data_IF_792135475074
#
_entry.id   IF_792135475074
#
_cell.length_a   1.000
_cell.length_b   1.000
_cell.length_c   1.000
_cell.angle_alpha   90.00
_cell.angle_beta   90.00
_cell.angle_gamma   90.00
#
_symmetry.space_group_name_H-M   'P 1'
#
loop_
_entity.id
_entity.type
_entity.pdbx_description
1 polymer ?
#
# COMPACT_ATOMS: atom_id res chain seq x y z
N UNK A 1 -4.17 -4.88 -5.49
CA UNK A 1 -2.83 -4.78 -5.77
C UNK A 1 -1.93 -6.19 -5.93
N UNK A 2 -2.29 -7.47 -6.23
CA UNK A 2 -1.51 -8.20 -6.57
C UNK A 2 -0.51 -7.97 -8.52
N UNK A 3 -1.62 -7.35 -9.30
CA UNK A 3 -0.80 -7.06 -10.34
C UNK A 3 -0.16 -5.40 -10.00
N UNK A 4 -0.32 -4.80 -9.08
CA UNK A 4 0.36 -3.90 -9.19
C UNK A 4 2.46 -4.12 -8.63
N UNK A 5 2.09 -5.41 -7.71
CA UNK A 5 3.73 -5.86 -7.24
C UNK A 5 4.44 -6.71 -8.75
N UNK A 6 3.13 -7.85 -9.19
CA UNK A 6 3.98 -8.26 -10.78
C UNK A 6 4.44 -7.02 -11.86
N UNK A 7 3.61 -6.03 -11.93
CA UNK A 7 4.11 -4.98 -12.78
C UNK A 7 5.04 -4.56 -12.28
N UNK A 8 5.34 -3.84 -10.93
CA UNK A 8 6.58 -3.46 -10.43
C UNK A 8 8.26 -4.20 -10.33
N UNK A 9 7.75 -5.39 -10.11
CA UNK A 9 8.63 -6.65 -10.62
C UNK A 9 9.21 -6.84 -12.13
N UNK A 10 7.94 -6.66 -12.62
CA UNK A 10 8.75 -6.39 -13.95
C UNK A 10 9.09 -5.55 -14.64
N UNK A 11 8.66 -4.04 -14.13
CA UNK A 11 9.67 -2.81 -14.21
C UNK A 11 11.37 -3.02 -13.91
N UNK A 12 11.57 -3.39 -12.87
CA UNK A 12 12.89 -3.59 -12.20
C UNK A 12 13.51 -4.94 -13.07
N UNK A 13 12.89 -6.12 -13.32
CA UNK A 13 13.07 -7.07 -14.37
C UNK A 13 13.80 -6.98 -15.65
N UNK A 14 13.15 -5.81 -15.99
CA UNK A 14 13.42 -5.17 -17.22
C UNK A 14 14.18 -4.41 -17.21
N UNK A 15 14.55 -3.37 -16.45
CA UNK A 15 15.38 -2.47 -16.08
C UNK A 15 17.01 -3.82 -16.07
N UNK A 16 16.85 -4.78 -14.98
CA UNK A 16 18.06 -5.56 -14.81
C UNK A 16 18.56 -5.70 -15.96
N UNK A 17 17.86 -6.66 -16.99
CA UNK A 17 17.93 -7.18 -17.94
C UNK A 17 18.24 -6.44 -19.41
N UNK A 18 18.16 -4.98 -19.10
CA UNK A 18 18.74 -3.71 -20.47
C UNK A 18 17.65 -4.13 -21.48
N UNK A 19 16.37 -5.13 -20.98
CA UNK A 19 15.34 -4.59 -21.93
C UNK A 19 14.21 -3.29 -22.10
N UNK A 20 14.11 -2.86 -21.00
CA UNK A 20 13.58 -1.56 -21.14
C UNK A 20 14.56 -0.21 -20.46
N UNK A 21 14.78 1.24 -20.85
CA UNK A 21 15.30 2.20 -20.28
C UNK A 21 14.63 2.74 -19.78
N UNK A 22 13.93 2.29 -18.34
CA UNK A 22 13.10 3.29 -17.30
C UNK A 22 14.21 3.95 -15.96
N UNK A 23 13.79 4.98 -15.98
CA UNK A 23 14.28 5.89 -14.97
C UNK A 23 13.09 6.36 -13.88
N UNK A 24 14.11 6.59 -12.95
CA UNK A 24 13.42 6.99 -11.52
C UNK A 24 12.55 7.82 -11.67
N UNK A 25 11.97 8.45 -12.29
CA UNK A 25 10.73 9.35 -12.25
C UNK A 25 9.69 8.77 -12.90
N UNK A 26 10.17 7.87 -14.07
CA UNK A 26 8.65 7.15 -14.89
C UNK A 26 8.14 5.80 -14.16
N UNK A 27 9.15 5.63 -13.14
CA UNK A 27 8.38 4.57 -11.64
C UNK A 27 7.99 5.42 -10.64
N UNK A 28 7.96 6.58 -10.38
CA UNK A 28 7.54 7.56 -9.89
C UNK A 28 6.26 8.19 -10.49
N UNK A 29 6.02 8.12 -11.96
CA UNK A 29 4.55 8.02 -12.42
C UNK A 29 3.37 6.86 -12.17
N UNK A 30 4.20 6.04 -12.53
CA UNK A 30 3.92 4.26 -12.41
C UNK A 30 2.91 4.58 -10.62
N UNK A 31 3.96 4.99 -9.79
CA UNK A 31 3.20 5.03 -8.16
C UNK A 31 2.22 5.87 -8.22
N UNK A 32 2.02 6.97 -8.81
CA UNK A 32 1.11 7.65 -8.50
C UNK A 32 -0.51 7.54 -9.38
N UNK A 33 -0.22 6.55 -10.22
CA UNK A 33 -1.06 6.09 -11.22
C UNK A 33 -1.61 5.25 -9.88
N UNK A 34 -0.78 4.43 -9.19
CA UNK A 34 -1.72 3.68 -7.90
C UNK A 34 -1.94 4.07 -6.80
N UNK A 35 -1.32 5.44 -6.58
CA UNK A 35 -1.40 5.97 -5.79
C UNK A 35 -3.39 6.61 -5.49
N UNK A 36 -3.64 6.89 -6.96
CA UNK A 36 -4.85 7.55 -6.98
C UNK A 36 -6.12 6.22 -7.26
N UNK A 37 -5.68 5.06 -7.35
CA UNK A 37 -6.85 4.08 -7.31
C UNK A 37 -6.11 3.42 -5.47
N UNK A 38 -5.38 3.77 -4.74
CA UNK A 38 -5.24 3.41 -3.42
C UNK A 38 -6.03 4.24 -2.70
N UNK A 39 -6.46 5.57 -3.50
CA UNK A 39 -7.49 6.73 -2.69
C UNK A 39 -8.78 6.17 -2.57
N UNK A 40 -9.26 5.71 -3.95
CA UNK A 40 -10.83 5.03 -4.22
C UNK A 40 -10.59 4.07 -2.81
N UNK A 41 -10.11 3.40 -3.23
CA UNK A 41 -10.13 1.77 -1.80
C UNK A 41 -10.03 2.39 -0.68
N UNK A 42 -9.21 3.39 -0.12
CA UNK A 42 -9.40 3.86 1.40
C UNK A 42 -10.44 4.59 1.69
N UNK A 43 -11.11 5.28 0.79
CA UNK A 43 -12.71 5.78 0.93
C UNK A 43 -13.74 4.54 1.37
N UNK A 44 -13.51 3.00 0.41
CA UNK A 44 -14.53 2.62 0.69
C UNK A 44 -14.37 1.32 1.71
N UNK A 45 -12.74 1.42 2.36
CA UNK A 45 -12.35 0.85 3.56
C UNK A 45 -12.93 1.68 4.87
N UNK A 46 -13.34 2.94 5.18
CA UNK A 46 -13.70 3.09 5.85
C UNK A 46 -14.78 2.90 6.83
N UNK A 47 -15.79 2.36 5.53
CA UNK A 47 -17.25 1.82 6.14
C UNK A 47 -17.19 -0.01 6.54
N UNK A 48 -16.31 -0.47 6.09
CA UNK A 48 -15.66 -2.06 6.48
C UNK A 48 -15.45 -2.27 8.52
N UNK A 49 -13.87 -2.04 8.32
CA UNK A 49 -14.06 -2.03 9.98
C UNK A 49 -12.70 -0.48 10.30
N UNK A 50 -12.09 -1.18 11.38
CA UNK A 50 -11.02 0.21 12.05
C UNK A 50 -9.89 -0.28 11.37
N UNK A 51 -9.58 -1.79 11.36
CA UNK A 51 -8.51 -2.31 10.99
C UNK A 51 -8.45 -2.17 9.66
N UNK A 52 -9.17 -2.25 8.70
CA UNK A 52 -8.94 -2.13 7.23
C UNK A 52 -8.91 -0.89 6.83
N UNK A 53 -9.44 -0.06 7.70
CA UNK A 53 -9.15 1.67 7.32
C UNK A 53 -7.71 2.07 7.44
N UNK A 54 -7.28 1.66 8.59
CA UNK A 54 -6.11 1.98 9.00
C UNK A 54 -4.80 1.24 7.96
N UNK A 55 -5.04 -0.18 7.36
CA UNK A 55 -4.14 -0.21 6.49
C UNK A 55 -4.26 0.74 4.90
N UNK A 56 -5.26 0.61 4.85
CA UNK A 56 -5.55 1.29 3.41
C UNK A 56 -4.72 3.00 3.65
N UNK A 57 -5.47 3.47 4.96
CA UNK A 57 -4.86 5.10 4.84
C UNK A 57 -3.06 4.97 5.32
N UNK A 58 -2.41 4.13 5.74
CA UNK A 58 -1.21 3.87 5.84
C UNK A 58 -0.65 3.58 4.19
N UNK A 59 -1.16 2.92 3.82
CA UNK A 59 -0.82 2.65 2.51
C UNK A 59 -1.15 3.42 1.46
N UNK A 60 -1.87 4.44 1.44
CA UNK A 60 -2.15 5.61 0.77
C UNK A 60 -0.70 6.22 1.23
N UNK A 61 -0.79 6.58 2.40
CA UNK A 61 0.59 7.34 2.77
C UNK A 61 1.68 7.06 2.81
N UNK A 62 1.88 5.74 2.78
CA UNK A 62 3.08 4.79 2.14
C UNK A 62 3.70 5.37 0.55
N UNK A 63 2.75 5.38 -0.62
CA UNK A 63 2.65 5.41 -1.56
C UNK A 63 2.79 6.96 -2.22
N UNK A 64 2.21 8.29 -1.03
CA UNK A 64 2.58 9.36 -1.35
C UNK A 64 4.24 9.79 -0.70
N UNK A 65 4.62 9.09 0.13
CA UNK A 65 6.09 9.20 0.22
C UNK A 65 7.03 8.61 -0.69
N UNK A 66 6.64 7.51 -1.05
CA UNK A 66 7.29 7.15 -2.14
C UNK A 66 7.06 7.98 -3.40
N UNK A 67 6.13 8.68 -4.08
CA UNK A 67 5.99 9.34 -5.28
C UNK A 67 6.99 10.81 -4.50
N UNK A 68 6.80 11.14 -3.78
CA UNK A 68 7.95 12.55 -3.06
C UNK A 68 8.97 11.84 -3.21
N UNK A 69 9.23 10.61 -3.20
CA UNK A 69 11.05 10.03 -2.92
C UNK A 69 11.41 9.89 -4.35
N UNK A 70 10.61 9.66 -5.72
CA UNK A 70 10.65 9.10 -6.67
C UNK A 70 10.82 10.16 -7.99
N UNK A 71 10.46 11.35 -7.55
CA UNK A 71 10.17 12.40 -8.12
C UNK A 71 11.20 13.32 -7.73
N UNK A 72 11.64 13.07 -7.14
CA UNK A 72 12.83 14.29 -6.52
C UNK A 72 13.09 15.07 -5.38
N UNK A 73 12.27 14.39 -4.44
CA UNK A 73 11.99 14.94 -2.97
C UNK A 73 13.14 14.05 -2.03
N UNK A 74 13.33 14.56 -0.81
CA UNK A 74 14.49 14.21 -0.47
C UNK A 74 14.17 12.68 0.31
N UNK A 75 15.50 12.38 0.09
CA UNK A 75 15.84 10.27 0.81
C UNK A 75 15.40 9.99 1.38
N UNK A 76 14.90 11.00 2.83
CA UNK A 76 14.38 11.07 4.10
C UNK A 76 13.19 10.43 3.95
N UNK A 77 12.50 10.68 2.59
CA UNK A 77 11.22 10.08 2.35
C UNK A 77 11.06 8.85 2.02
N UNK A 78 12.08 8.34 1.58
CA UNK A 78 12.03 6.72 1.38
C UNK A 78 12.09 6.02 2.87
N UNK A 79 13.11 6.48 3.51
CA UNK A 79 12.66 5.68 4.87
C UNK A 79 11.95 6.02 5.83
N UNK A 80 11.08 7.03 5.39
CA UNK A 80 9.42 7.73 6.07
C UNK A 80 8.65 6.40 5.62
N UNK A 81 8.68 6.48 4.15
CA UNK A 81 7.96 5.22 3.39
C UNK A 81 7.93 4.19 4.15
N UNK A 82 9.46 3.65 4.28
CA UNK A 82 9.58 2.27 4.72
C UNK A 82 8.87 1.59 6.11
N UNK A 83 9.29 2.81 6.71
CA UNK A 83 8.57 2.06 8.16
C UNK A 83 7.02 2.46 8.08
N UNK A 84 6.53 3.35 7.40
CA UNK A 84 4.91 3.21 7.44
C UNK A 84 3.75 2.05 6.53
N UNK A 85 5.10 1.62 5.83
CA UNK A 85 4.73 0.11 4.87
C UNK A 85 5.03 -0.61 5.85
N UNK A 86 5.96 -0.47 6.49
CA UNK A 86 6.23 -2.14 7.33
C UNK A 86 5.09 -2.06 7.90
N UNK A 87 4.48 -1.09 8.42
CA UNK A 87 3.12 -0.75 9.91
C UNK A 87 1.97 -1.24 8.81
N UNK A 88 1.51 -0.71 7.88
CA UNK A 88 0.88 -1.18 7.05
C UNK A 88 1.04 -2.62 6.43
N UNK A 89 1.83 -3.25 6.09
CA UNK A 89 2.09 -4.62 6.35
C UNK A 89 1.58 -5.56 7.30
N UNK A 90 1.89 -5.07 8.40
CA UNK A 90 1.67 -5.86 9.87
C UNK A 90 0.12 -5.79 9.91
N UNK A 91 0.05 -4.55 9.94
CA UNK A 91 -1.92 -4.26 9.53
C UNK A 91 -2.41 -5.19 8.82
N UNK A 92 -2.04 -5.40 7.48
CA UNK A 92 -2.65 -6.35 6.68
C UNK A 92 -2.64 -7.39 7.19
N UNK A 93 -1.52 -8.00 7.90
CA UNK A 93 -1.04 -9.75 8.29
C UNK A 93 -2.44 -9.89 9.47
N UNK A 94 -2.74 -9.04 10.45
CA UNK A 94 -3.43 -8.64 11.21
C UNK A 94 -4.90 -8.64 10.78
N UNK A 95 -5.42 -8.39 9.60
CA UNK A 95 -6.86 -8.19 9.45
C UNK A 95 -6.72 -9.25 8.31
N UNK A 96 -5.81 -10.08 7.59
CA UNK A 96 -6.06 -11.38 7.27
C UNK A 96 -6.01 -12.59 8.18
N UNK A 97 -5.60 -12.26 9.21
CA UNK A 97 -5.21 -13.25 10.72
C UNK A 97 -6.65 -13.58 11.08
N UNK A 98 -7.74 -12.39 10.95
CA UNK A 98 -8.75 -12.20 11.92
C UNK A 98 -9.58 -12.74 10.53
N UNK A 99 -9.81 -12.37 9.11
CA UNK A 99 -10.80 -13.49 8.46
C UNK A 99 -10.59 -14.71 8.24
N UNK A 100 -8.82 -14.93 8.61
CA UNK A 100 -9.10 -17.17 9.06
C UNK A 100 -9.16 -17.38 10.00
N UNK A 101 -8.76 -16.90 11.02
CA UNK A 101 -9.15 -17.08 12.56
C UNK A 101 -11.05 -16.80 13.12
N UNK A 102 -11.28 -15.88 11.84
CA UNK A 102 -12.87 -16.00 12.22
C UNK A 102 -13.76 -17.24 11.65
N UNK A 103 -13.37 -18.02 10.93
CA UNK A 103 -13.79 -19.31 10.21
C UNK A 103 -13.41 -20.69 11.54
N UNK A 104 -12.87 -20.15 12.37
CA UNK A 104 -12.37 -21.42 13.43
C UNK A 104 -13.41 -20.65 14.58
N UNK A 105 -13.83 -19.65 14.17
CA UNK A 105 -14.63 -19.43 15.76
C UNK A 105 -14.12 -18.21 16.42
N UNK A 106 -12.77 -18.09 16.17
CA UNK A 106 -11.80 -16.99 16.98
C UNK A 106 -12.06 -15.64 16.16
N UNK A 107 -12.37 -14.82 17.05
CA UNK A 107 -13.30 -13.33 16.93
C UNK A 107 -11.46 -12.08 17.07
N UNK A 108 -10.86 -11.60 16.52
CA UNK A 108 -9.82 -10.61 16.75
C UNK A 108 -10.40 -9.26 16.64
N UNK A 109 -10.48 -8.42 17.29
CA UNK A 109 -10.66 -7.18 17.52
C UNK A 109 -10.23 -6.33 16.78
N UNK A 110 -11.14 -6.23 15.11
CA UNK A 110 -10.79 -5.00 14.47
C UNK A 110 -11.41 -3.80 14.28
N UNK A 111 -12.46 -3.74 15.15
CA UNK A 111 -13.20 -2.51 15.56
C UNK A 111 -14.12 -1.79 14.25
N UNK A 112 -15.09 -0.55 14.79
CA UNK A 112 -16.28 -0.82 13.85
C UNK A 112 -15.41 0.62 12.84
N UNK A 113 -15.92 0.53 11.28
CA UNK A 113 -15.62 0.89 10.87
C UNK A 113 -15.60 2.66 11.00
N UNK A 114 -14.71 3.45 10.47
CA UNK A 114 -14.96 4.81 10.77
C UNK A 114 -16.18 6.01 10.40
N UNK A 115 -16.48 5.28 9.32
CA UNK A 115 -17.80 6.03 9.17
C UNK A 115 -18.73 4.71 8.70
N UNK A 116 -18.92 3.74 9.89
CA UNK A 116 -20.30 2.80 9.84
C UNK A 116 -21.10 3.56 10.77
N UNK A 117 -22.31 3.68 10.31
CA UNK A 117 -23.48 3.95 11.41
C UNK A 117 -23.83 3.03 12.51
#
# INVERSE_FOLDING_TARGET
>A
YGAFWMALAGIYLGMHFGIMNITTADVGWFLVAFTIVTFIYMMGSFRVSWALSFVFLTLFLGFIFLDISHLGGPAVFTKVAAVDLILCGLAALYVMAEIVLSQFGWKLPVGKGWLAE
#
